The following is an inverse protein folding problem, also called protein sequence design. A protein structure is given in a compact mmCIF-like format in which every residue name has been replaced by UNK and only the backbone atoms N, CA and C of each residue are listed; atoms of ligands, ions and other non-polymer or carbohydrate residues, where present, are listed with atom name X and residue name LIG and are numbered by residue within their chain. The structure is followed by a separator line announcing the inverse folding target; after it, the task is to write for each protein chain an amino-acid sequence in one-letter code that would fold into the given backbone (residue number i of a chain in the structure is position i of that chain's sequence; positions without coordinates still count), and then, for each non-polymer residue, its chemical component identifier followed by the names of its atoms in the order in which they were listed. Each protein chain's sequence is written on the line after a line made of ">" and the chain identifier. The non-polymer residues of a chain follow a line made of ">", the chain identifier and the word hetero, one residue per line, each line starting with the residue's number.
data_IF_195706465016
#
_entry.id   IF_195706465016
#
_cell.length_a   1.000
_cell.length_b   1.000
_cell.length_c   1.000
_cell.angle_alpha   90.00
_cell.angle_beta   90.00
_cell.angle_gamma   90.00
#
_symmetry.space_group_name_H-M   'P 1'
#
loop_
_entity.id
_entity.type
_entity.pdbx_description
1 polymer ?
#
# COMPACT_ATOMS: atom_id res chain seq x y z
N UNK A 1 7.65 13.09 17.12
CA UNK A 1 8.15 13.40 15.27
C UNK A 1 9.29 12.50 14.84
N UNK A 2 8.89 12.08 14.48
CA UNK A 2 10.10 11.36 13.81
C UNK A 2 10.12 12.03 12.22
N UNK A 3 11.78 12.41 12.43
CA UNK A 3 12.21 12.81 11.20
C UNK A 3 11.87 11.90 9.88
N UNK A 4 11.06 12.78 8.61
CA UNK A 4 11.55 12.09 7.13
C UNK A 4 12.87 11.37 6.88
N UNK A 5 13.22 10.01 6.68
CA UNK A 5 14.06 9.18 6.67
C UNK A 5 14.88 9.91 5.40
N UNK A 6 15.55 9.63 5.13
CA UNK A 6 16.57 10.27 3.86
C UNK A 6 16.19 9.51 3.03
N UNK A 7 15.67 9.41 1.94
CA UNK A 7 14.94 8.54 1.16
C UNK A 7 15.97 7.26 0.38
N UNK A 8 17.72 7.44 0.12
CA UNK A 8 18.59 7.16 -0.39
C UNK A 8 18.89 6.32 0.53
N UNK A 9 19.58 6.81 2.29
CA UNK A 9 19.35 5.76 3.06
C UNK A 9 18.59 5.05 3.55
N UNK A 10 16.96 5.26 3.43
CA UNK A 10 16.40 3.94 3.35
C UNK A 10 16.07 2.54 2.39
N UNK A 11 16.03 3.68 1.14
CA UNK A 11 16.94 2.61 0.07
C UNK A 11 18.14 1.63 -0.02
N UNK A 12 18.63 1.68 0.82
CA UNK A 12 20.19 1.18 0.93
C UNK A 12 20.16 0.01 1.89
N UNK A 13 18.96 0.62 3.03
CA UNK A 13 19.19 -0.38 3.91
C UNK A 13 17.77 -1.18 3.79
N UNK A 14 17.11 -0.88 3.08
CA UNK A 14 15.79 -1.72 1.78
C UNK A 14 16.58 -3.05 1.34
N UNK A 15 17.51 -2.50 0.40
CA UNK A 15 18.87 -3.28 0.01
C UNK A 15 19.29 -4.64 0.59
N UNK A 16 19.95 -3.74 1.99
CA UNK A 16 20.64 -5.00 2.43
C UNK A 16 19.65 -5.70 3.30
N UNK A 17 18.13 -5.49 3.71
CA UNK A 17 17.49 -6.37 4.10
C UNK A 17 16.91 -7.44 2.71
N UNK A 18 17.06 -6.61 1.95
CA UNK A 18 16.73 -7.70 0.57
C UNK A 18 18.04 -8.89 -0.07
N UNK A 19 19.16 -8.44 0.35
CA UNK A 19 20.33 -9.15 0.40
C UNK A 19 20.32 -9.98 1.50
N UNK A 20 19.89 -9.93 2.76
CA UNK A 20 19.59 -10.75 3.51
C UNK A 20 18.65 -12.27 3.62
N UNK A 21 17.74 -11.39 3.31
CA UNK A 21 16.15 -12.57 2.80
C UNK A 21 16.57 -13.13 1.59
N UNK A 22 17.42 -12.81 0.82
CA UNK A 22 17.68 -13.56 -0.65
C UNK A 22 18.52 -14.65 -0.10
N UNK A 23 19.76 -14.50 0.89
CA UNK A 23 20.21 -15.49 1.66
C UNK A 23 19.44 -16.86 2.47
N UNK A 24 18.18 -16.51 2.61
CA UNK A 24 17.35 -17.03 3.17
C UNK A 24 16.61 -17.63 2.55
N UNK A 25 16.09 -17.92 1.19
CA UNK A 25 15.20 -17.95 -0.02
C UNK A 25 14.07 -17.10 0.19
N UNK A 26 14.06 -15.91 0.52
CA UNK A 26 12.99 -15.00 0.53
C UNK A 26 13.04 -13.84 -0.22
N UNK A 27 12.57 -13.02 -0.59
CA UNK A 27 12.46 -12.13 -1.20
C UNK A 27 11.73 -10.64 -0.84
N UNK A 28 12.32 -9.56 -1.05
CA UNK A 28 11.55 -8.05 -0.87
C UNK A 28 11.55 -7.44 -1.99
N UNK A 29 10.61 -6.58 -1.90
CA UNK A 29 9.68 -5.93 -2.62
C UNK A 29 9.51 -4.49 -2.44
N UNK A 30 9.77 -3.61 -2.98
CA UNK A 30 9.13 -2.24 -2.96
C UNK A 30 7.64 -2.22 -3.16
N UNK A 31 6.87 -1.48 -2.86
CA UNK A 31 5.20 -1.83 -2.87
C UNK A 31 4.62 -0.54 -2.26
N UNK A 32 3.63 -0.41 -3.24
CA UNK A 32 2.57 0.76 -3.55
C UNK A 32 2.47 2.04 -3.98
N UNK A 33 2.45 3.05 -2.96
CA UNK A 33 2.64 3.93 -3.45
C UNK A 33 4.29 4.68 -3.92
N UNK A 34 5.02 4.04 -3.02
CA UNK A 34 6.39 4.18 -3.68
C UNK A 34 6.64 3.85 -5.38
N UNK A 35 6.18 2.69 -5.66
CA UNK A 35 6.11 2.04 -6.71
C UNK A 35 5.77 2.63 -7.63
N UNK A 36 4.17 3.25 -7.51
CA UNK A 36 3.54 3.87 -8.71
C UNK A 36 4.35 5.11 -8.48
N UNK A 37 4.69 6.31 -7.54
CA UNK A 37 5.26 7.65 -8.09
C UNK A 37 6.13 7.52 -8.29
N UNK A 38 7.32 6.68 -8.10
CA UNK A 38 8.44 6.19 -8.99
C UNK A 38 8.29 6.22 -10.55
N UNK A 39 6.95 5.12 -10.86
CA UNK A 39 6.89 5.10 -12.40
C UNK A 39 6.09 6.32 -13.38
N UNK A 40 5.72 7.25 -12.39
CA UNK A 40 5.37 8.78 -12.53
C UNK A 40 6.65 9.20 -12.65
N UNK A 41 7.84 8.82 -12.34
CA UNK A 41 8.78 10.14 -12.08
C UNK A 41 8.41 11.25 -11.19
N UNK A 42 7.55 11.14 -10.00
CA UNK A 42 7.15 11.92 -8.64
C UNK A 42 8.30 11.30 -7.48
N UNK A 43 9.12 12.36 -6.80
CA UNK A 43 9.64 12.12 -5.45
C UNK A 43 8.42 11.48 -4.72
N UNK A 44 8.93 10.59 -3.85
CA UNK A 44 8.41 9.96 -2.57
C UNK A 44 9.16 9.54 -1.60
N UNK A 45 9.42 10.03 -0.59
CA UNK A 45 10.42 9.80 0.61
C UNK A 45 9.52 8.43 1.32
N UNK A 46 8.63 8.14 1.00
CA UNK A 46 7.79 7.00 2.35
C UNK A 46 8.55 5.81 1.59
N UNK A 47 9.02 4.94 2.34
CA UNK A 47 9.53 3.60 1.56
C UNK A 47 9.14 2.34 2.32
N UNK A 48 8.16 2.17 1.18
CA UNK A 48 7.45 0.83 1.87
C UNK A 48 7.83 -0.64 1.39
N UNK A 49 8.74 -1.57 1.96
CA UNK A 49 8.52 -2.77 1.74
C UNK A 49 8.47 -3.98 2.10
N UNK A 50 7.94 -5.14 1.12
CA UNK A 50 7.22 -6.22 1.60
C UNK A 50 8.05 -7.63 1.62
N UNK A 51 8.26 -7.96 2.46
CA UNK A 51 9.40 -9.49 2.53
C UNK A 51 8.41 -10.51 2.25
N UNK A 52 8.66 -11.47 1.53
CA UNK A 52 8.27 -12.42 1.61
C UNK A 52 9.22 -13.74 1.63
N UNK A 53 8.59 -14.66 2.11
CA UNK A 53 9.18 -16.28 2.12
C UNK A 53 10.53 -16.19 3.20
N UNK A 54 9.53 -15.59 4.37
CA UNK A 54 10.96 -15.63 5.57
C UNK A 54 9.45 -16.14 6.62
N UNK A 55 9.75 -16.54 7.61
CA UNK A 55 9.43 -16.16 8.78
C UNK A 55 9.61 -15.51 9.91
N UNK A 56 8.32 -14.70 10.34
CA UNK A 56 8.72 -13.67 11.24
C UNK A 56 10.19 -13.31 11.66
N UNK A 57 10.43 -14.76 12.58
CA UNK A 57 11.96 -14.51 13.59
C UNK A 57 12.55 -14.52 12.43
N UNK A 58 12.84 -15.01 11.37
CA UNK A 58 14.15 -14.50 10.37
C UNK A 58 14.10 -13.19 10.13
N UNK A 59 12.44 -12.57 9.88
CA UNK A 59 12.87 -11.11 9.43
C UNK A 59 13.43 -10.35 10.69
N UNK A 60 12.70 -10.86 11.75
CA UNK A 60 13.20 -9.97 13.34
C UNK A 60 14.56 -9.70 13.25
N UNK A 61 15.34 -11.01 13.39
CA UNK A 61 17.04 -11.39 13.21
C UNK A 61 17.44 -10.49 12.05
N UNK A 62 17.02 -10.97 11.01
CA UNK A 62 17.43 -9.15 9.64
C UNK A 62 17.54 -8.08 10.48
N UNK A 63 16.61 -7.50 10.67
CA UNK A 63 16.00 -6.33 11.74
C UNK A 63 17.25 -5.88 12.57
N UNK A 64 17.00 -6.96 13.69
CA UNK A 64 17.93 -6.96 14.68
C UNK A 64 19.64 -6.73 14.31
N UNK A 65 20.16 -7.35 13.44
CA UNK A 65 21.34 -7.07 12.71
C UNK A 65 21.60 -6.17 12.12
N UNK A 66 20.85 -5.42 11.30
CA UNK A 66 20.91 -4.16 10.67
C UNK A 66 20.67 -2.85 11.45
N UNK A 67 20.48 -2.96 13.33
CA UNK A 67 20.38 -1.84 14.20
C UNK A 67 19.07 -1.82 14.87
N UNK A 68 18.29 -3.16 14.99
CA UNK A 68 17.43 -3.43 15.70
C UNK A 68 15.97 -2.54 15.10
N UNK A 69 14.71 -3.38 15.41
CA UNK A 69 13.66 -3.32 14.49
C UNK A 69 12.53 -2.30 15.75
N UNK A 70 11.53 -1.43 14.85
CA UNK A 70 10.59 -1.29 15.77
C UNK A 70 9.32 -1.90 15.66
N UNK A 71 8.80 -2.38 16.85
CA UNK A 71 7.35 -3.00 17.05
C UNK A 71 6.16 -2.13 16.15
N UNK A 72 6.14 -1.82 15.16
CA UNK A 72 4.55 -1.18 14.84
C UNK A 72 3.73 -2.04 15.15
N UNK A 73 3.27 -3.06 14.44
CA UNK A 73 2.15 -4.25 14.62
C UNK A 73 2.77 -5.38 14.45
N UNK A 74 3.88 -5.71 15.03
CA UNK A 74 4.45 -7.28 15.29
C UNK A 74 3.72 -8.54 14.88
N UNK A 75 2.41 -8.44 15.40
CA UNK A 75 1.22 -9.04 15.38
C UNK A 75 0.48 -9.15 14.32
N UNK A 76 0.94 -8.57 13.33
CA UNK A 76 0.41 -7.97 11.76
C UNK A 76 1.14 -8.07 10.96
N UNK A 77 2.79 -8.47 11.22
CA UNK A 77 3.87 -8.66 10.24
C UNK A 77 4.34 -6.95 9.63
N UNK A 78 4.02 -6.29 10.72
CA UNK A 78 4.62 -4.30 10.38
C UNK A 78 5.76 -3.82 11.27
N UNK A 79 6.66 -3.97 10.54
CA UNK A 79 7.89 -3.75 11.30
C UNK A 79 8.34 -1.86 10.91
N UNK A 80 9.31 -0.92 11.51
CA UNK A 80 10.12 -0.31 11.18
C UNK A 80 11.38 -0.42 11.36
N UNK A 81 12.62 0.04 11.18
CA UNK A 81 14.09 -0.42 11.23
C UNK A 81 14.45 1.15 11.90
N UNK A 82 14.85 0.92 12.86
CA UNK A 82 15.59 2.06 14.24
C UNK A 82 16.64 3.41 13.34
N UNK A 83 16.17 4.31 13.21
CA UNK A 83 16.97 5.09 12.35
C UNK A 83 16.35 5.38 10.78
N UNK A 84 15.31 4.82 10.28
CA UNK A 84 15.29 4.95 9.18
C UNK A 84 13.50 5.37 9.23
N UNK A 85 12.98 5.80 8.16
CA UNK A 85 11.90 6.05 7.45
C UNK A 85 10.99 4.62 6.66
N UNK A 86 11.61 3.63 6.97
CA UNK A 86 11.55 2.86 6.21
C UNK A 86 10.29 1.47 6.84
N UNK A 87 9.45 1.31 6.20
CA UNK A 87 8.31 0.58 6.84
C UNK A 87 8.10 -0.81 6.23
N UNK A 88 8.56 -1.80 6.90
CA UNK A 88 8.73 -2.88 6.15
C UNK A 88 7.06 -3.64 7.01
N UNK A 89 7.02 -4.45 5.70
CA UNK A 89 5.40 -5.79 6.24
C UNK A 89 6.14 -6.69 5.14
N UNK A 90 5.27 -7.95 6.21
CA UNK A 90 4.83 -9.20 5.50
C UNK A 90 3.91 -9.18 5.05
N UNK A 91 3.36 -10.36 3.91
CA UNK A 91 1.97 -10.74 3.08
C UNK A 91 1.53 -11.44 4.56
N UNK A 92 0.28 -10.87 4.31
CA UNK A 92 -0.74 -11.16 5.22
C UNK A 92 -2.54 -11.57 4.70
N UNK A 93 -2.95 -12.88 5.56
CA UNK A 93 -4.31 -12.90 4.89
C UNK A 93 -5.30 -11.79 6.06
N UNK A 94 -6.24 -10.85 5.38
CA UNK A 94 -7.27 -10.54 6.32
C UNK A 94 -8.78 -11.29 5.73
N UNK A 95 -9.03 -11.44 6.77
CA UNK A 95 -10.78 -11.83 6.75
C UNK A 95 -11.10 -10.64 8.02
N UNK A 96 -12.60 -10.56 6.95
CA UNK A 96 -13.56 -9.32 7.81
C UNK A 96 -14.50 -10.55 8.67
N UNK A 97 -14.39 -10.77 9.92
CA UNK A 97 -14.99 -10.89 10.66
C UNK A 97 -16.32 -10.15 11.62
N UNK A 98 -16.51 -9.08 11.01
CA UNK A 98 -17.67 -8.20 11.22
C UNK A 98 -17.48 -6.99 10.74
N UNK A 99 -18.82 -6.19 10.49
CA UNK A 99 -19.17 -4.92 10.36
C UNK A 99 -18.03 -3.55 10.25
N UNK A 100 -17.37 -3.42 10.87
CA UNK A 100 -16.33 -2.81 11.20
C UNK A 100 -15.03 -2.51 10.76
N UNK A 101 -14.52 -1.66 10.29
CA UNK A 101 -12.85 -1.24 9.94
C UNK A 101 -12.11 -1.83 11.02
N UNK A 102 -12.55 -2.72 12.38
CA UNK A 102 -11.50 -2.95 13.35
C UNK A 102 -11.76 -4.69 13.00
N UNK A 103 -12.91 -5.32 13.05
CA UNK A 103 -13.44 -6.15 12.89
C UNK A 103 -12.85 -7.29 11.57
N UNK A 104 -11.06 -7.26 11.62
CA UNK A 104 -10.64 -7.96 10.58
C UNK A 104 -9.70 -9.12 11.70
N UNK A 105 -9.84 -10.03 11.29
CA UNK A 105 -8.70 -11.60 11.62
C UNK A 105 -7.97 -11.17 10.47
N UNK A 106 -6.53 -10.98 11.21
CA UNK A 106 -5.36 -10.48 10.06
C UNK A 106 -4.38 -11.56 10.83
N UNK A 107 -4.09 -12.83 9.35
CA UNK A 107 -2.96 -13.76 9.50
C UNK A 107 -1.75 -13.21 9.00
N UNK A 108 -0.46 -13.21 9.40
CA UNK A 108 0.64 -13.27 9.21
C UNK A 108 0.94 -14.46 8.06
N UNK A 109 0.77 -14.42 6.80
CA UNK A 109 1.36 -15.70 5.54
C UNK A 109 2.66 -15.24 4.61
N UNK A 110 3.54 -15.47 5.42
CA UNK A 110 4.88 -15.07 4.67
C UNK A 110 5.25 -15.82 3.16
N UNK A 111 4.30 -16.64 2.95
CA UNK A 111 4.65 -17.82 1.86
C UNK A 111 2.93 -17.67 0.52
N UNK A 112 2.46 -16.33 1.41
CA UNK A 112 0.54 -16.20 0.74
C UNK A 112 1.34 -16.22 -0.69
N UNK A 113 2.46 -15.63 -1.40
CA UNK A 113 2.84 -15.01 -2.75
C UNK A 113 2.35 -13.66 -3.03
N UNK A 114 2.96 -13.17 -4.45
CA UNK A 114 2.80 -11.68 -4.65
C UNK A 114 1.67 -11.33 -5.25
N UNK A 115 1.28 -12.25 -6.29
CA UNK A 115 -0.64 -12.10 -6.21
C UNK A 115 -1.20 -12.24 -5.46
N UNK A 116 -1.77 -12.74 -4.88
CA UNK A 116 -2.41 -12.79 -3.15
C UNK A 116 -2.31 -11.65 -2.55
N UNK A 117 -0.71 -11.37 -1.94
CA UNK A 117 -0.68 -9.95 -1.56
C UNK A 117 -1.13 -8.60 -1.78
N UNK A 118 -0.94 -8.53 -3.57
CA UNK A 118 -1.32 -7.59 -3.95
C UNK A 118 -3.04 -7.87 -4.03
N UNK A 119 -3.37 -8.80 -4.32
CA UNK A 119 -5.11 -8.69 -4.84
C UNK A 119 -5.77 -7.71 -3.68
N UNK A 120 -5.23 -7.94 -2.17
CA UNK A 120 -6.11 -7.08 -0.92
C UNK A 120 -5.92 -5.59 -1.06
N UNK A 121 -5.19 -5.29 -2.34
CA UNK A 121 -4.84 -3.32 -2.10
C UNK A 121 -6.00 -3.09 -3.16
N UNK A 122 -6.43 -1.46 -2.37
CA UNK A 122 -7.24 -0.84 -2.98
C UNK A 122 -7.36 -0.65 -4.40
N UNK A 123 -6.08 0.04 -5.45
CA UNK A 123 -6.39 -0.10 -7.25
C UNK A 123 -4.91 -0.35 -7.51
N UNK A 124 -5.45 -0.97 -8.73
CA UNK A 124 -4.37 -1.50 -9.44
C UNK A 124 -2.98 -0.98 -9.58
N UNK A 125 -3.10 0.50 -9.67
CA UNK A 125 -2.35 1.36 -9.50
C UNK A 125 -1.33 0.87 -8.31
N UNK A 126 -1.56 0.72 -7.17
CA UNK A 126 -0.97 0.38 -6.01
C UNK A 126 -0.37 -1.13 -5.62
N UNK A 127 -1.22 -1.74 -6.45
CA UNK A 127 -1.12 -3.24 -6.64
C UNK A 127 0.16 -3.24 -7.03
N UNK A 128 1.00 -2.56 -7.68
CA UNK A 128 2.67 -2.84 -8.47
C UNK A 128 3.49 -2.83 -7.21
N UNK A 129 4.33 -3.75 -7.35
CA UNK A 129 5.32 -4.45 -6.60
C UNK A 129 6.96 -4.16 -7.39
N UNK A 130 8.07 -3.88 -6.75
CA UNK A 130 9.10 -3.74 -7.66
C UNK A 130 10.52 -4.44 -6.56
N UNK A 131 10.63 -5.48 -7.59
CA UNK A 131 11.48 -6.34 -6.49
C UNK A 131 13.20 -5.41 -6.59
N UNK A 132 13.58 -5.48 -4.83
CA UNK A 132 14.65 -4.91 -4.27
C UNK A 132 15.91 -4.71 -4.89
N UNK A 133 16.05 -6.24 -5.35
CA UNK A 133 17.59 -6.11 -5.77
C UNK A 133 17.74 -6.34 -7.65
N UNK A 134 16.83 -6.59 -8.25
CA UNK A 134 16.67 -6.80 -9.70
C UNK A 134 15.89 -5.79 -10.42
N UNK A 135 15.33 -4.60 -9.82
CA UNK A 135 14.23 -3.77 -9.87
C UNK A 135 12.50 -4.03 -10.63
N UNK A 136 12.67 -5.38 -10.93
CA UNK A 136 11.67 -5.87 -12.19
C UNK A 136 10.50 -5.76 -11.37
N UNK A 137 9.36 -5.24 -11.84
CA UNK A 137 7.80 -4.59 -11.93
C UNK A 137 7.22 -6.05 -11.96
N UNK A 138 6.69 -6.36 -10.63
CA UNK A 138 5.83 -7.41 -10.94
C UNK A 138 4.48 -6.39 -10.64
N UNK A 139 3.08 -6.59 -12.14
CA UNK A 139 2.29 -5.87 -12.16
C UNK A 139 0.99 -7.07 -12.79
N UNK A 140 0.59 -7.72 -11.60
CA UNK A 140 -0.45 -8.88 -11.50
C UNK A 140 -2.16 -8.28 -11.93
N UNK A 141 -1.91 -7.07 -11.77
CA UNK A 141 -3.51 -6.56 -12.19
C UNK A 141 -3.72 -5.27 -13.41
N UNK A 142 -2.39 -5.60 -13.88
CA UNK A 142 -2.38 -4.31 -15.15
C UNK A 142 -2.68 -2.74 -14.72
N UNK A 143 -1.88 -2.52 -13.21
CA UNK A 143 -1.65 -0.92 -12.76
C UNK A 143 -0.75 -0.60 -13.81
N UNK A 144 0.11 -0.73 -14.12
CA UNK A 144 0.89 -0.25 -15.22
C UNK A 144 0.40 -0.01 -16.39
N UNK A 145 -0.53 -0.43 -17.03
CA UNK A 145 -1.38 0.17 -18.40
C UNK A 145 -2.14 1.44 -17.70
N UNK A 146 -3.16 0.70 -16.45
CA UNK A 146 -4.14 2.11 -15.56
C UNK A 146 -3.58 3.62 -15.32
N UNK A 147 -1.88 3.42 -14.83
CA UNK A 147 -0.95 3.91 -14.63
C UNK A 147 -1.23 5.28 -15.80
N UNK A 148 -0.64 4.65 -16.88
CA UNK A 148 -0.60 5.45 -17.94
C UNK A 148 -1.75 6.04 -18.71
N UNK A 149 -2.33 5.06 -18.40
CA UNK A 149 -3.84 5.88 -18.82
C UNK A 149 -4.54 6.98 -17.97
N UNK A 150 -4.14 7.22 -16.85
CA UNK A 150 -4.94 7.89 -15.29
C UNK A 150 -6.21 7.59 -15.47
N UNK A 151 -6.24 5.93 -14.91
CA UNK A 151 -7.32 5.39 -14.77
C UNK A 151 -7.28 4.90 -12.99
N UNK A 152 -7.81 5.04 -12.30
CA UNK A 152 -8.33 4.45 -10.98
C UNK A 152 -9.46 3.63 -11.43
N UNK A 153 -8.87 2.02 -11.08
CA UNK A 153 -9.37 0.85 -11.23
C UNK A 153 -9.19 -0.11 -9.99
N UNK A 154 -10.16 -0.42 -9.09
CA UNK A 154 -9.64 -1.26 -8.05
C UNK A 154 -9.39 -2.69 -8.40
N UNK A 155 -8.73 -3.43 -7.57
CA UNK A 155 -8.12 -4.53 -7.98
C UNK A 155 -9.25 -5.75 -8.16
N UNK A 156 -10.01 -6.20 -6.94
CA UNK A 156 -10.69 -6.93 -7.13
C UNK A 156 -12.17 -6.62 -6.51
N UNK A 157 -13.25 -7.24 -7.37
CA UNK A 157 -14.60 -6.93 -6.57
C UNK A 157 -15.34 -7.44 -5.05
N UNK A 158 -14.32 -8.12 -4.58
CA UNK A 158 -14.99 -9.10 -3.41
C UNK A 158 -14.54 -7.98 -1.93
N UNK A 159 -12.95 -8.35 -2.37
CA UNK A 159 -11.49 -7.48 -1.12
C UNK A 159 -11.84 -6.20 -1.16
N UNK A 160 -12.10 -4.93 -2.15
CA UNK A 160 -12.75 -3.92 -2.26
C UNK A 160 -13.41 -3.22 -1.02
N UNK A 161 -14.93 -3.93 -1.28
CA UNK A 161 -15.93 -3.09 -0.48
C UNK A 161 -15.56 -3.61 1.46
N UNK A 162 -14.85 -4.61 1.31
CA UNK A 162 -14.23 -4.62 2.63
C UNK A 162 -13.79 -3.26 3.51
N UNK A 163 -12.61 -2.32 3.20
CA UNK A 163 -12.76 -1.02 3.21
C UNK A 163 -13.39 0.10 2.49
N UNK A 164 -14.37 0.45 3.27
CA UNK A 164 -15.13 1.14 2.49
C UNK A 164 -14.65 2.85 2.37
N UNK A 165 -13.17 3.08 3.03
CA UNK A 165 -12.51 4.04 3.16
C UNK A 165 -12.16 4.00 1.39
N UNK A 166 -11.98 3.22 0.93
CA UNK A 166 -11.37 3.18 -1.02
C UNK A 166 -11.99 3.76 -1.46
N UNK A 167 -13.34 3.99 -1.15
CA UNK A 167 -14.52 5.15 -1.76
C UNK A 167 -13.85 6.55 -1.98
N UNK A 168 -13.18 6.86 -0.66
CA UNK A 168 -12.53 8.12 -0.38
C UNK A 168 -11.41 8.25 -0.93
N UNK A 169 -10.73 7.35 -0.73
CA UNK A 169 -9.23 7.49 -1.25
C UNK A 169 -9.40 7.29 -3.23
N UNK A 170 -10.53 6.41 -3.88
CA UNK A 170 -10.34 6.75 -5.05
C UNK A 170 -10.40 8.38 -5.59
N UNK A 171 -11.52 8.87 -4.48
CA UNK A 171 -11.97 10.55 -5.08
C UNK A 171 -10.81 11.23 -4.76
N UNK A 172 -9.40 10.69 -3.85
CA UNK A 172 -8.76 11.91 -3.28
C UNK A 172 -7.79 11.31 -4.52
N UNK A 173 -7.57 10.07 -5.04
CA UNK A 173 -6.81 9.66 -5.98
C UNK A 173 -7.05 10.66 -7.58
N UNK A 174 -8.32 10.77 -7.69
CA UNK A 174 -8.28 11.57 -8.43
C UNK A 174 -8.06 12.77 -8.44
N UNK A 175 -8.62 13.27 -7.29
CA UNK A 175 -7.53 14.54 -7.44
C UNK A 175 -6.15 15.14 -7.73
N UNK A 176 -6.03 14.33 -6.37
CA UNK A 176 -4.07 14.28 -6.80
C UNK A 176 -3.87 13.94 -8.17
N UNK A 177 -3.87 12.89 -8.60
CA UNK A 177 -3.19 12.43 -9.86
C UNK A 177 -3.99 13.10 -11.05
N UNK A 178 -5.03 13.48 -10.74
CA UNK A 178 -5.79 14.29 -12.20
C UNK A 178 -6.31 12.52 -13.00
N UNK A 179 -6.64 11.84 -12.09
CA UNK A 179 -6.90 10.31 -13.01
C UNK A 179 -8.66 10.34 -12.82
N UNK A 180 -9.25 9.48 -13.82
CA UNK A 180 -10.43 9.22 -13.82
C UNK A 180 -10.43 7.54 -12.91
N UNK A 181 -11.88 7.54 -12.53
CA UNK A 181 -12.06 6.15 -12.16
C UNK A 181 -12.84 5.35 -13.37
N UNK A 182 -12.81 3.83 -13.24
CA UNK A 182 -13.36 3.42 -14.06
C UNK A 182 -14.60 2.64 -13.92
N UNK A 183 -15.24 2.74 -15.09
CA UNK A 183 -16.72 3.05 -15.16
C UNK A 183 -17.31 1.77 -13.79
N UNK A 184 -16.71 0.42 -13.99
CA UNK A 184 -17.23 -0.71 -13.14
C UNK A 184 -16.73 -0.35 -11.54
N UNK A 185 -15.35 0.24 -11.37
CA UNK A 185 -15.28 1.04 -10.16
C UNK A 185 -16.41 1.67 -9.25
N UNK A 186 -16.57 2.60 -10.35
CA UNK A 186 -18.12 3.78 -9.99
C UNK A 186 -19.09 3.27 -10.01
N UNK A 187 -19.32 1.34 -10.62
CA UNK A 187 -20.38 1.06 -10.08
C UNK A 187 -20.59 0.54 -8.73
N UNK A 188 -19.63 -0.15 -8.63
CA UNK A 188 -19.02 -1.01 -7.46
C UNK A 188 -18.89 -0.04 -6.17
N UNK A 189 -18.57 1.35 -5.98
CA UNK A 189 -18.59 2.54 -4.90
C UNK A 189 -19.59 2.52 -4.66
N UNK A 190 -20.81 2.58 -5.40
CA UNK A 190 -22.11 3.22 -5.25
C UNK A 190 -23.07 2.23 -4.57
N UNK A 191 -22.38 1.21 -4.57
CA UNK A 191 -23.19 -0.14 -3.29
C UNK A 191 -22.39 0.08 -2.23
N UNK A 192 -21.69 0.47 -1.98
CA UNK A 192 -20.93 0.68 -0.61
C UNK A 192 -20.88 1.55 0.51
N UNK A 193 -21.48 1.31 1.23
CA UNK A 193 -22.24 2.16 2.43
C UNK A 193 -21.34 2.53 3.45
N UNK A 194 -20.67 4.03 3.22
CA UNK A 194 -20.31 4.89 3.97
C UNK A 194 -20.16 5.35 4.87
N UNK A 195 -21.25 4.95 5.88
CA UNK A 195 -21.67 5.39 7.14
C UNK A 195 -21.36 4.89 8.61
N UNK A 196 -20.77 3.88 8.42
CA UNK A 196 -19.98 3.31 9.21
C UNK A 196 -18.58 4.19 9.33
N UNK A 197 -17.72 4.87 8.93
CA UNK A 197 -16.36 5.21 8.78
C UNK A 197 -16.06 6.27 9.85
N UNK A 198 -14.99 5.84 10.28
CA UNK A 198 -14.48 6.85 11.46
C UNK A 198 -14.69 8.18 10.76
N UNK A 199 -14.67 9.40 11.48
CA UNK A 199 -14.79 11.04 11.31
C UNK A 199 -13.37 11.21 10.90
N UNK A 200 -12.55 10.84 11.55
CA UNK A 200 -10.51 10.86 11.48
C UNK A 200 -9.68 10.09 10.05
N UNK A 201 -10.85 9.25 9.58
CA UNK A 201 -10.52 8.38 8.89
C UNK A 201 -10.90 9.29 7.51
N UNK A 202 -12.32 9.89 7.55
CA UNK A 202 -12.40 10.69 6.71
C UNK A 202 -12.19 12.02 6.56
N UNK A 203 -12.00 12.79 7.60
CA UNK A 203 -11.03 13.74 7.52
C UNK A 203 -9.47 13.37 7.06
N UNK A 204 -8.55 12.46 7.12
CA UNK A 204 -7.58 12.17 6.81
C UNK A 204 -7.61 12.28 5.08
N UNK A 205 -8.41 11.66 4.91
CA UNK A 205 -8.08 11.06 3.05
C UNK A 205 -9.25 13.17 2.52
N UNK A 206 -9.56 13.66 2.97
CA UNK A 206 -10.07 15.03 2.66
C UNK A 206 -9.17 15.89 2.65
N UNK A 207 -8.43 15.77 3.79
CA UNK A 207 -7.09 16.85 4.10
C UNK A 207 -6.25 16.79 2.84
N UNK A 208 -5.78 15.27 2.33
CA UNK A 208 -4.94 14.85 1.46
C UNK A 208 -5.71 15.38 -0.04
N UNK A 209 -6.95 15.65 -0.19
CA UNK A 209 -7.33 16.11 -1.40
C UNK A 209 -7.53 17.61 -1.57
N UNK A 210 -7.42 17.73 -0.37
CA UNK A 210 -7.30 19.33 -0.19
C UNK A 210 -6.41 20.30 -0.31
N UNK A 211 -4.99 19.57 0.23
CA UNK A 211 -3.61 19.97 0.59
C UNK A 211 -2.48 19.67 -0.29
N UNK A 212 -2.68 18.29 -0.96
CA UNK A 212 -1.73 17.95 -1.52
C UNK A 212 -2.09 18.00 -3.35
N UNK A 213 -3.59 18.06 -3.39
CA UNK A 213 -4.13 17.89 -4.96
C UNK A 213 -3.90 19.35 -5.62
N UNK A 214 -3.41 19.46 -7.04
CA UNK A 214 -3.67 20.30 -8.17
C UNK A 214 -4.87 20.86 -8.45
N UNK A 215 -6.04 19.89 -8.04
CA UNK A 215 -7.24 20.18 -8.56
C UNK A 215 -8.37 19.46 -7.78
N UNK A 216 -8.72 20.25 -6.50
CA UNK A 216 -9.20 19.54 -4.92
C UNK A 216 -10.53 19.84 -5.29
N UNK A 217 -11.79 20.40 -6.45
CA UNK A 217 -12.81 19.87 -6.38
C UNK A 217 -13.20 18.60 -7.32
N UNK A 218 -12.10 17.98 -8.06
CA UNK A 218 -12.29 16.82 -8.65
C UNK A 218 -12.61 15.69 -7.55
N UNK A 219 -11.99 16.19 -6.22
CA UNK A 219 -12.81 15.02 -5.05
C UNK A 219 -14.17 15.23 -5.05
N UNK A 220 -14.65 16.20 -4.93
CA UNK A 220 -16.21 16.16 -4.78
C UNK A 220 -16.65 15.57 -5.64
N UNK A 221 -16.56 16.23 -7.18
CA UNK A 221 -16.99 15.48 -8.26
C UNK A 221 -16.82 14.22 -8.76
N UNK A 222 -15.73 14.07 -8.58
CA UNK A 222 -15.18 12.00 -8.60
C UNK A 222 -16.35 11.47 -7.54
N UNK A 223 -16.78 11.65 -5.86
CA UNK A 223 -17.36 11.26 -5.14
C UNK A 223 -18.65 11.18 -5.24
N UNK A 224 -19.44 12.38 -6.30
CA UNK A 224 -20.42 12.95 -6.62
C UNK A 224 -20.80 11.54 -7.99
N UNK A 225 -19.92 10.71 -8.30
CA UNK A 225 -20.51 10.17 -9.44
C UNK A 225 -20.05 8.46 -8.89
N UNK A 226 -19.53 8.35 -7.19
CA UNK A 226 -19.32 6.91 -6.90
C UNK A 226 -20.50 6.77 -5.79
#
# INVERSE_FOLDING_TARGET
>A
MTGRGDPARDMEAARAIARQAAALGGRAYYVGGFVRDRLLGRENTDVDIEVHGLTPSQLEEILDGLGGRLEMGASFGIYGLKGYGLDIAMPRRERAIGRGHRDFDVTVDPFLGTEQAARRRDFTINALMEDVLTGRVLDHFHGVRDLRRGVLRHVDDRTFPEDPLRVLRGAQFAARFGFTAAPETIALCRGIDLSALPPERVEGELRKALLQAERPSLFFETLRDM
#
